data_IF_479930861320
#
_entry.id   IF_479930861320
#
_cell.length_a   1.000
_cell.length_b   1.000
_cell.length_c   1.000
_cell.angle_alpha   90.00
_cell.angle_beta   90.00
_cell.angle_gamma   90.00
#
_symmetry.space_group_name_H-M   'P 1'
#
loop_
_entity.id
_entity.type
_entity.pdbx_description
1 polymer ?
#
# COMPACT_ATOMS: atom_id res chain seq x y z
N UNK A 1 -1.73 -9.95 -3.71
CA UNK A 1 -1.07 -9.04 -5.03
C UNK A 1 -2.05 -8.09 -5.73
N UNK A 2 -1.56 -7.30 -5.91
CA UNK A 2 -2.54 -6.21 -6.69
C UNK A 2 -2.23 -6.06 -8.14
N UNK A 3 -2.97 -6.08 -8.91
CA UNK A 3 -3.12 -5.93 -10.64
C UNK A 3 -4.04 -4.71 -11.06
N UNK A 4 -2.71 -4.46 -11.82
CA UNK A 4 -2.92 -3.07 -13.12
C UNK A 4 -3.01 -3.84 -14.01
N UNK A 5 -4.03 -3.02 -14.54
CA UNK A 5 -4.38 -3.38 -16.16
C UNK A 5 -4.50 -2.33 -16.76
N UNK A 6 -3.92 -2.38 -18.72
CA UNK A 6 -4.16 -1.00 -19.28
C UNK A 6 -2.89 -1.21 -20.46
N UNK A 7 -3.11 -0.18 -21.11
CA UNK A 7 -1.75 0.41 -22.24
C UNK A 7 -0.82 1.22 -21.45
N UNK A 8 0.34 0.69 -21.72
CA UNK A 8 1.59 1.47 -21.54
C UNK A 8 1.64 3.14 -22.52
N UNK A 9 0.95 3.45 -22.20
CA UNK A 9 0.75 5.22 -23.22
C UNK A 9 2.22 5.98 -23.45
N UNK A 10 3.18 5.37 -23.90
CA UNK A 10 4.15 5.73 -24.30
C UNK A 10 3.96 6.54 -25.77
N UNK A 11 3.42 6.02 -27.01
CA UNK A 11 2.59 7.00 -28.08
C UNK A 11 2.40 8.57 -27.60
N UNK A 12 1.66 8.47 -26.70
CA UNK A 12 0.96 9.70 -26.23
C UNK A 12 1.97 10.36 -25.77
N UNK A 13 2.59 9.45 -24.27
CA UNK A 13 4.00 10.45 -23.89
C UNK A 13 4.97 10.60 -24.68
N UNK A 14 5.23 10.47 -25.68
CA UNK A 14 6.06 10.78 -26.85
C UNK A 14 5.56 11.74 -27.79
N UNK A 15 3.92 11.89 -28.01
CA UNK A 15 3.41 12.91 -28.99
C UNK A 15 3.63 14.28 -27.88
N UNK A 16 3.15 14.19 -26.47
CA UNK A 16 3.16 15.41 -26.35
C UNK A 16 4.19 16.32 -25.29
N UNK A 17 5.46 15.30 -25.77
CA UNK A 17 6.49 15.76 -25.61
C UNK A 17 7.54 17.16 -26.58
N UNK A 18 8.37 17.82 -25.78
CA UNK A 18 8.90 18.73 -26.86
C UNK A 18 9.69 18.22 -28.33
N UNK A 19 9.74 17.46 -28.27
CA UNK A 19 10.58 15.97 -29.73
C UNK A 19 9.75 15.28 -29.94
N UNK A 20 8.48 15.25 -30.99
CA UNK A 20 7.63 14.20 -31.28
C UNK A 20 7.95 13.85 -32.56
N UNK A 21 8.55 12.76 -32.25
CA UNK A 21 9.53 11.97 -33.24
C UNK A 21 9.57 10.82 -33.06
N UNK A 22 9.94 9.63 -34.42
CA UNK A 22 9.67 8.41 -33.95
C UNK A 22 11.10 8.09 -33.29
N UNK A 23 12.00 8.45 -33.83
CA UNK A 23 13.19 8.40 -33.02
C UNK A 23 13.11 8.71 -31.17
N UNK A 24 12.38 9.71 -30.89
CA UNK A 24 12.18 10.26 -29.28
C UNK A 24 11.34 8.85 -29.08
N UNK A 25 10.69 8.45 -29.58
CA UNK A 25 9.42 7.45 -29.05
C UNK A 25 9.85 6.11 -29.07
N UNK A 26 11.09 5.67 -29.77
CA UNK A 26 11.98 4.46 -29.59
C UNK A 26 12.67 4.57 -28.80
N UNK A 27 13.30 6.03 -28.45
CA UNK A 27 14.15 5.76 -27.48
C UNK A 27 13.36 5.93 -26.03
N UNK A 28 12.25 6.32 -26.16
CA UNK A 28 11.51 6.53 -24.68
C UNK A 28 11.22 4.73 -24.52
N UNK A 29 10.44 3.96 -25.52
CA UNK A 29 10.19 2.58 -25.45
C UNK A 29 11.53 2.08 -24.57
N UNK A 30 12.56 1.98 -25.45
CA UNK A 30 14.23 1.57 -24.68
C UNK A 30 14.42 2.21 -23.02
N UNK A 31 13.71 3.31 -22.47
CA UNK A 31 14.02 3.87 -21.82
C UNK A 31 13.35 3.18 -20.35
N UNK A 32 11.57 2.66 -20.99
CA UNK A 32 10.56 2.34 -20.19
C UNK A 32 10.81 1.23 -19.70
N UNK A 33 10.61 0.39 -20.80
CA UNK A 33 10.96 -1.27 -20.93
C UNK A 33 12.36 -1.64 -20.46
N UNK A 34 12.90 -1.17 -19.56
CA UNK A 34 14.33 -1.48 -18.88
C UNK A 34 14.33 -2.19 -17.22
N UNK A 35 14.66 -3.41 -17.28
CA UNK A 35 14.43 -4.06 -16.01
C UNK A 35 15.42 -3.62 -15.40
N UNK A 36 15.27 -3.66 -13.92
CA UNK A 36 16.39 -3.43 -12.93
C UNK A 36 16.89 -4.71 -12.13
N UNK A 37 16.05 -6.10 -12.06
CA UNK A 37 16.28 -6.99 -10.77
C UNK A 37 16.03 -8.14 -11.89
N UNK A 38 14.86 -8.16 -12.40
CA UNK A 38 13.88 -9.10 -13.22
C UNK A 38 13.64 -8.93 -14.73
N UNK A 39 14.59 -9.51 -15.42
CA UNK A 39 14.37 -9.73 -16.89
C UNK A 39 14.49 -10.90 -17.79
N UNK A 40 13.12 -11.19 -18.06
CA UNK A 40 12.13 -12.17 -19.19
C UNK A 40 11.34 -11.11 -20.70
N UNK A 41 12.18 -10.28 -21.19
CA UNK A 41 11.62 -9.53 -22.10
C UNK A 41 11.92 -10.41 -23.39
N UNK A 42 11.01 -9.92 -24.14
CA UNK A 42 11.54 -11.11 -25.69
C UNK A 42 11.72 -9.27 -26.54
N UNK A 43 13.19 -8.97 -26.16
CA UNK A 43 14.23 -7.80 -27.06
C UNK A 43 13.42 -7.51 -28.24
N UNK A 44 13.45 -8.81 -29.02
CA UNK A 44 13.11 -8.18 -30.77
C UNK A 44 11.70 -8.13 -31.17
N UNK A 45 10.90 -9.28 -30.23
CA UNK A 45 9.50 -8.93 -30.52
C UNK A 45 8.76 -7.50 -29.64
N UNK A 46 9.93 -6.98 -28.71
CA UNK A 46 8.86 -5.82 -28.37
C UNK A 46 9.16 -4.74 -28.86
N UNK A 47 11.27 -4.70 -29.35
CA UNK A 47 11.14 -3.55 -30.44
C UNK A 47 10.50 -3.29 -31.99
N UNK A 48 9.90 -4.48 -32.14
CA UNK A 48 9.27 -4.33 -33.58
C UNK A 48 7.77 -3.63 -33.46
N UNK A 49 7.71 -3.73 -31.99
CA UNK A 49 6.07 -3.14 -31.27
C UNK A 49 6.21 -1.43 -31.20
N UNK A 50 7.19 -0.85 -31.14
CA UNK A 50 7.47 0.53 -31.04
C UNK A 50 6.65 1.73 -31.84
N UNK A 51 6.54 1.29 -32.99
CA UNK A 51 6.11 2.02 -34.25
C UNK A 51 4.78 1.63 -34.32
N UNK A 52 4.53 0.24 -34.14
CA UNK A 52 3.14 -0.55 -34.87
C UNK A 52 1.90 -0.43 -33.51
N UNK A 53 2.03 -0.81 -32.46
CA UNK A 53 1.19 -1.31 -31.85
C UNK A 53 1.55 -0.40 -30.57
N UNK A 54 0.21 -0.44 -29.83
CA UNK A 54 0.23 -0.02 -28.02
C UNK A 54 0.87 -1.19 -27.14
N UNK A 55 1.09 -1.41 -26.29
CA UNK A 55 1.51 -2.48 -25.85
C UNK A 55 0.60 -2.25 -24.33
N UNK A 56 -0.16 -3.56 -24.40
CA UNK A 56 -1.10 -3.87 -23.21
C UNK A 56 0.01 -4.62 -22.01
N UNK A 57 -0.19 -4.58 -20.75
CA UNK A 57 0.21 -5.05 -19.56
C UNK A 57 -0.98 -5.34 -18.61
N UNK A 58 -0.26 -6.49 -17.77
CA UNK A 58 -0.69 -6.45 -16.33
C UNK A 58 0.56 -6.33 -15.62
N UNK A 59 0.82 -5.02 -14.41
CA UNK A 59 1.70 -5.23 -13.35
C UNK A 59 0.74 -5.96 -12.11
N UNK A 60 1.62 -7.05 -11.83
CA UNK A 60 1.14 -7.56 -10.45
C UNK A 60 2.16 -6.95 -9.50
N UNK A 61 2.29 -6.54 -8.17
CA UNK A 61 2.61 -5.63 -7.61
C UNK A 61 2.75 -7.43 -6.14
N UNK A 62 3.77 -7.29 -5.71
CA UNK A 62 4.23 -8.10 -5.11
C UNK A 62 4.57 -9.47 -5.17
N UNK A 63 4.67 -9.67 -6.74
CA UNK A 63 4.77 -11.10 -6.84
C UNK A 63 5.90 -11.68 -6.90
N UNK A 64 6.02 -13.28 -6.63
CA UNK A 64 7.85 -13.45 -6.09
C UNK A 64 8.20 -13.77 -7.53
N UNK A 65 9.52 -13.82 -7.77
CA UNK A 65 10.44 -14.28 -9.08
C UNK A 65 9.71 -15.84 -9.46
N UNK A 66 9.58 -16.90 -8.23
CA UNK A 66 9.38 -17.79 -8.93
C UNK A 66 7.81 -18.65 -9.33
N UNK A 67 6.52 -16.78 -9.13
CA UNK A 67 5.26 -16.99 -9.66
C UNK A 67 5.68 -16.08 -10.65
N UNK A 68 6.55 -15.24 -11.29
CA UNK A 68 6.46 -14.55 -12.17
C UNK A 68 7.55 -15.62 -13.62
N UNK A 69 8.64 -16.39 -13.29
CA UNK A 69 8.88 -17.28 -13.51
C UNK A 69 7.62 -18.17 -14.41
N UNK A 70 6.89 -18.87 -13.67
CA UNK A 70 5.95 -20.07 -14.14
C UNK A 70 4.96 -19.11 -15.11
N UNK A 71 4.33 -18.02 -14.72
CA UNK A 71 3.72 -17.59 -15.45
C UNK A 71 4.44 -16.69 -16.74
N UNK A 72 5.57 -16.74 -17.00
CA UNK A 72 6.49 -16.48 -17.83
C UNK A 72 6.70 -17.51 -18.71
N UNK A 73 6.94 -19.38 -18.47
CA UNK A 73 6.91 -20.09 -19.19
C UNK A 73 5.82 -20.66 -19.70
N UNK A 74 4.56 -20.14 -18.84
CA UNK A 74 3.22 -20.85 -19.84
C UNK A 74 3.29 -19.55 -20.74
N UNK A 75 3.34 -18.30 -21.12
CA UNK A 75 3.25 -17.11 -22.02
C UNK A 75 3.66 -17.10 -23.07
N UNK A 76 5.19 -17.73 -22.96
CA UNK A 76 6.29 -17.51 -23.31
C UNK A 76 6.17 -17.87 -25.41
N UNK A 77 5.18 -18.92 -25.34
CA UNK A 77 4.67 -19.51 -26.58
C UNK A 77 3.85 -18.82 -27.65
N UNK A 78 3.24 -18.10 -26.69
CA UNK A 78 1.91 -17.09 -27.06
C UNK A 78 2.96 -15.61 -28.07
N UNK A 79 2.76 -15.77 -29.34
CA UNK A 79 3.57 -14.64 -30.53
C UNK A 79 2.93 -13.19 -29.71
N UNK A 80 1.78 -13.30 -29.00
CA UNK A 80 1.31 -11.41 -28.51
C UNK A 80 2.22 -11.52 -27.28
N UNK A 81 2.89 -12.58 -26.32
CA UNK A 81 3.35 -12.24 -25.33
C UNK A 81 4.52 -11.68 -25.71
N UNK A 82 5.30 -10.08 -25.05
CA UNK A 82 6.71 -9.60 -25.23
C UNK A 82 7.44 -9.85 -24.24
N UNK A 83 7.45 -10.83 -23.42
CA UNK A 83 8.12 -11.17 -22.07
C UNK A 83 7.09 -10.24 -20.99
N UNK A 84 8.17 -10.35 -19.98
CA UNK A 84 7.89 -9.53 -18.53
C UNK A 84 9.03 -9.02 -17.73
N UNK A 85 9.18 -8.21 -16.87
CA UNK A 85 10.58 -7.60 -16.02
C UNK A 85 9.66 -7.00 -14.54
N UNK A 86 10.65 -6.52 -13.68
CA UNK A 86 10.43 -5.55 -12.44
C UNK A 86 9.87 -4.21 -12.92
N UNK A 87 9.26 -3.10 -12.10
CA UNK A 87 8.58 -2.13 -12.76
C UNK A 87 8.98 -1.63 -11.11
N UNK A 88 9.74 -0.56 -11.09
CA UNK A 88 10.65 0.25 -10.14
C UNK A 88 9.69 1.43 -10.12
N UNK A 89 8.77 2.14 -9.23
CA UNK A 89 7.94 3.12 -8.94
C UNK A 89 8.82 4.41 -8.61
N UNK A 90 9.84 3.91 -7.99
CA UNK A 90 11.06 5.50 -7.94
C UNK A 90 11.28 5.84 -9.07
N UNK A 91 11.49 5.04 -10.27
CA UNK A 91 11.44 5.88 -11.64
C UNK A 91 10.64 6.61 -12.11
N UNK A 92 10.23 7.62 -12.42
CA UNK A 92 9.91 8.54 -12.68
C UNK A 92 8.58 7.91 -14.21
N UNK A 93 9.81 7.21 -15.00
CA UNK A 93 9.17 6.71 -16.38
C UNK A 93 8.29 5.76 -16.11
N UNK A 94 8.72 4.31 -14.87
CA UNK A 94 8.15 3.73 -14.17
C UNK A 94 6.90 3.89 -13.74
N UNK A 95 6.66 5.06 -12.60
CA UNK A 95 5.67 5.59 -11.93
C UNK A 95 4.69 6.49 -12.82
N UNK A 96 4.97 7.18 -13.64
CA UNK A 96 4.03 7.54 -14.86
C UNK A 96 3.28 6.54 -15.48
N UNK A 97 4.02 6.02 -16.57
CA UNK A 97 3.22 4.90 -17.42
C UNK A 97 2.72 3.95 -17.03
N UNK A 98 3.17 3.08 -15.59
CA UNK A 98 2.84 2.00 -15.28
C UNK A 98 1.81 2.16 -13.81
N UNK A 99 2.37 3.17 -12.83
CA UNK A 99 1.25 3.66 -11.65
C UNK A 99 0.25 4.69 -12.05
N UNK A 100 0.12 5.14 -12.94
CA UNK A 100 0.01 6.49 -13.27
C UNK A 100 -1.14 6.41 -14.33
N UNK A 101 -0.90 5.37 -15.58
CA UNK A 101 -1.53 4.95 -16.39
C UNK A 101 -2.31 3.93 -16.62
N UNK A 102 -1.89 2.96 -15.63
CA UNK A 102 -2.79 1.59 -15.34
C UNK A 102 -3.99 1.78 -14.67
N UNK A 103 -4.95 0.98 -14.76
CA UNK A 103 -6.22 0.64 -13.98
C UNK A 103 -6.29 -0.12 -12.85
N UNK A 104 -6.26 0.17 -11.58
CA UNK A 104 -5.75 -0.95 -10.36
C UNK A 104 -7.40 -1.83 -10.87
N UNK A 105 -7.85 -3.24 -11.06
CA UNK A 105 -8.50 -3.35 -11.35
C UNK A 105 -9.10 -4.97 -10.40
N UNK A 106 -8.07 -5.65 -9.73
CA UNK A 106 -7.76 -6.76 -9.06
C UNK A 106 -7.09 -6.97 -8.06
N UNK A 107 -7.64 -7.53 -7.10
CA UNK A 107 -6.76 -7.95 -5.46
C UNK A 107 -6.72 -9.89 -5.71
N UNK A 108 -5.79 -10.17 -5.78
CA UNK A 108 -5.86 -11.77 -5.78
C UNK A 108 -5.08 -12.50 -4.50
N UNK A 109 -5.81 -13.39 -3.90
CA UNK A 109 -5.31 -13.85 -2.81
C UNK A 109 -5.95 -14.90 -2.72
N UNK A 110 -5.00 -16.27 -3.26
CA UNK A 110 -5.15 -17.39 -3.36
C UNK A 110 -6.20 -17.72 -4.71
N UNK A 111 -7.08 -18.21 -4.29
CA UNK A 111 -8.26 -18.67 -5.20
C UNK A 111 -9.71 -17.41 -4.93
N UNK A 112 -9.30 -16.16 -4.47
CA UNK A 112 -10.16 -14.92 -4.41
C UNK A 112 -9.81 -14.36 -5.41
N UNK A 113 -10.73 -13.56 -5.87
CA UNK A 113 -10.44 -12.09 -6.47
C UNK A 113 -11.50 -10.94 -6.11
N UNK A 114 -11.21 -9.85 -5.49
CA UNK A 114 -11.63 -8.89 -5.36
C UNK A 114 -11.20 -8.06 -6.40
N UNK A 115 -12.64 -7.72 -7.02
CA UNK A 115 -12.99 -6.85 -8.47
C UNK A 115 -12.69 -4.95 -7.77
N UNK A 116 -12.12 -4.12 -7.81
CA UNK A 116 -11.90 -3.23 -7.45
C UNK A 116 -13.71 -1.75 -8.11
N UNK A 117 -13.79 -1.22 -7.43
CA UNK A 117 -14.02 -0.22 -7.77
C UNK A 117 -14.69 0.81 -6.59
N UNK A 118 -15.07 2.08 -7.01
CA UNK A 118 -15.32 3.30 -6.68
C UNK A 118 -16.32 4.15 -6.39
N UNK A 119 -17.15 4.19 -5.47
CA UNK A 119 -18.25 5.11 -5.33
C UNK A 119 -18.68 5.75 -6.67
N UNK A 120 -19.79 5.91 -7.05
CA UNK A 120 -19.96 6.87 -8.29
C UNK A 120 -19.54 6.14 -9.70
N UNK A 121 -18.92 5.37 -9.45
CA UNK A 121 -18.17 4.89 -10.88
C UNK A 121 -18.07 3.51 -10.96
N UNK A 122 -18.35 2.67 -11.56
CA UNK A 122 -18.44 1.14 -11.65
C UNK A 122 -19.35 0.65 -10.61
N UNK A 123 -20.68 1.49 -9.99
CA UNK A 123 -21.31 0.31 -8.94
C UNK A 123 -21.88 -0.95 -9.67
N UNK A 124 -22.04 -0.83 -10.97
CA UNK A 124 -22.58 -1.95 -11.65
C UNK A 124 -21.40 -3.04 -12.27
N UNK A 125 -20.72 -3.63 -11.47
CA UNK A 125 -19.35 -4.49 -11.85
C UNK A 125 -19.91 -5.09 -12.86
N UNK A 126 -18.35 -4.87 -13.52
CA UNK A 126 -18.39 -5.99 -15.05
C UNK A 126 -19.05 -7.55 -14.83
N UNK A 127 -20.18 -7.91 -15.31
CA UNK A 127 -20.74 -9.26 -14.96
C UNK A 127 -19.78 -10.24 -16.02
N UNK A 128 -19.09 -9.55 -17.27
CA UNK A 128 -18.73 -10.69 -17.84
C UNK A 128 -17.01 -11.17 -17.30
N UNK A 129 -16.70 -10.28 -16.60
CA UNK A 129 -15.06 -10.63 -16.16
C UNK A 129 -14.88 -11.27 -14.99
N UNK A 130 -16.50 -10.89 -14.04
CA UNK A 130 -16.67 -12.00 -12.81
C UNK A 130 -16.66 -13.50 -13.10
N UNK A 131 -17.95 -13.87 -14.41
CA UNK A 131 -18.03 -15.04 -14.75
C UNK A 131 -16.73 -15.66 -15.29
N UNK A 132 -15.54 -14.75 -16.07
CA UNK A 132 -14.57 -15.10 -16.25
C UNK A 132 -13.55 -15.80 -15.25
N UNK A 133 -13.65 -14.82 -14.04
CA UNK A 133 -12.54 -15.78 -12.86
C UNK A 133 -13.42 -16.88 -12.38
N UNK A 134 -14.69 -16.48 -12.22
CA UNK A 134 -15.83 -17.99 -11.34
C UNK A 134 -15.19 -19.37 -12.33
N UNK A 135 -15.43 -18.57 -13.87
CA UNK A 135 -15.12 -20.39 -15.19
C UNK A 135 -13.86 -20.67 -14.17
N UNK A 136 -12.51 -20.19 -14.39
CA UNK A 136 -11.26 -20.41 -13.70
C UNK A 136 -10.68 -20.82 -12.15
N UNK A 137 -12.41 -21.02 -11.64
CA UNK A 137 -12.49 -21.38 -10.14
C UNK A 137 -11.94 -20.30 -9.00
N UNK A 138 -12.20 -19.29 -9.59
CA UNK A 138 -12.13 -17.91 -8.53
C UNK A 138 -13.05 -17.80 -7.69
N UNK A 139 -13.19 -17.29 -6.53
CA UNK A 139 -14.39 -16.44 -6.06
C UNK A 139 -14.18 -15.50 -5.59
N UNK A 140 -15.07 -14.52 -6.37
CA UNK A 140 -15.27 -13.24 -6.84
C UNK A 140 -15.68 -12.52 -5.81
N UNK A 141 -15.14 -11.04 -5.09
CA UNK A 141 -15.82 -10.07 -4.28
C UNK A 141 -15.62 -9.00 -4.87
N UNK A 142 -16.36 -8.05 -4.13
CA UNK A 142 -15.90 -6.42 -4.33
C UNK A 142 -15.39 -5.82 -3.55
N UNK A 143 -14.65 -4.57 -3.67
CA UNK A 143 -13.34 -3.96 -2.80
C UNK A 143 -13.91 -2.65 -3.43
N UNK A 144 -13.75 -1.39 -2.59
CA UNK A 144 -14.11 -0.02 -2.99
C UNK A 144 -12.96 0.61 -2.53
N UNK A 145 -11.91 0.92 -3.30
CA UNK A 145 -10.48 1.46 -3.23
C UNK A 145 -10.65 3.06 -2.47
N UNK A 146 -12.18 3.57 -2.52
CA UNK A 146 -12.33 4.64 -1.75
C UNK A 146 -11.40 6.21 -2.56
N UNK A 147 -10.68 6.67 -2.19
CA UNK A 147 -10.24 7.89 -2.99
C UNK A 147 -8.57 7.63 -3.02
N UNK A 148 -8.22 6.53 -3.51
CA UNK A 148 -6.88 5.64 -3.25
C UNK A 148 -7.06 6.22 -5.01
N UNK A 149 -5.72 6.47 -5.42
CA UNK A 149 -5.59 7.00 -6.84
C UNK A 149 -6.67 7.84 -7.53
N UNK A 150 -6.88 8.91 -6.75
CA UNK A 150 -8.11 9.77 -7.30
C UNK A 150 -7.03 11.13 -7.00
N UNK A 151 -7.59 12.34 -7.27
CA UNK A 151 -7.00 13.93 -7.24
C UNK A 151 -6.78 14.05 -5.63
N UNK A 152 -7.32 12.91 -5.19
CA UNK A 152 -6.92 12.77 -3.49
C UNK A 152 -5.53 12.34 -2.70
N UNK A 153 -5.40 11.54 -3.98
CA UNK A 153 -4.18 10.80 -3.95
C UNK A 153 -2.92 11.47 -3.95
N UNK A 154 -2.29 12.24 -3.00
CA UNK A 154 -1.46 12.57 -3.52
C UNK A 154 0.08 11.94 -2.81
N UNK A 155 0.15 10.71 -3.02
CA UNK A 155 1.11 9.76 -2.41
C UNK A 155 1.84 8.75 -3.43
N UNK A 156 0.84 8.90 -4.86
CA UNK A 156 1.61 8.73 -6.27
C UNK A 156 2.92 9.07 -6.59
N UNK A 157 4.14 9.55 -5.81
CA UNK A 157 5.20 10.16 -6.32
C UNK A 157 6.17 9.13 -5.88
N UNK A 158 7.43 9.84 -6.53
CA UNK A 158 8.54 9.13 -6.97
C UNK A 158 9.06 9.42 -5.19
N UNK A 159 9.01 10.18 -4.47
CA UNK A 159 9.61 10.47 -3.22
C UNK A 159 9.04 9.38 -2.31
N UNK A 160 7.56 9.08 -2.26
CA UNK A 160 6.69 8.58 -1.28
C UNK A 160 7.31 6.69 -1.68
N UNK A 161 7.67 6.27 -2.93
CA UNK A 161 8.03 4.86 -3.37
C UNK A 161 9.30 4.61 -3.18
N UNK A 162 10.27 6.02 -3.14
CA UNK A 162 11.59 5.86 -2.60
C UNK A 162 11.89 5.34 -0.78
N UNK A 163 10.49 6.26 -0.69
CA UNK A 163 10.62 5.70 1.43
C UNK A 163 9.95 4.83 1.34
N UNK A 164 9.34 3.95 0.52
CA UNK A 164 9.04 2.34 0.48
C UNK A 164 10.21 1.75 0.46
N UNK A 165 10.88 1.60 -0.82
CA UNK A 165 11.99 0.98 -1.04
C UNK A 165 13.10 0.93 0.23
N UNK A 166 13.30 2.40 0.97
CA UNK A 166 14.06 2.66 2.17
C UNK A 166 13.31 1.79 3.19
N UNK A 167 11.90 2.00 3.24
CA UNK A 167 11.37 1.25 4.53
C UNK A 167 11.78 -0.43 3.87
N UNK A 168 11.51 -0.84 3.06
CA UNK A 168 11.97 -2.46 2.71
C UNK A 168 13.31 -2.70 3.10
N UNK A 169 14.32 -2.02 2.43
CA UNK A 169 15.54 -2.00 2.87
C UNK A 169 15.75 -2.44 4.67
N UNK A 170 15.02 -1.22 5.13
CA UNK A 170 15.72 -1.56 6.79
C UNK A 170 15.25 -2.65 7.03
N UNK A 171 13.79 -2.86 7.18
CA UNK A 171 13.34 -4.31 7.34
C UNK A 171 14.00 -5.55 7.28
N UNK A 172 14.11 -5.84 6.22
CA UNK A 172 15.54 -6.75 5.45
C UNK A 172 16.68 -6.68 6.42
N UNK A 173 16.76 -5.93 6.73
CA UNK A 173 18.05 -6.15 7.92
C UNK A 173 17.90 -6.41 9.07
N UNK A 174 16.59 -6.16 9.33
CA UNK A 174 15.93 -7.04 11.11
C UNK A 174 15.76 -8.68 10.58
N UNK A 175 16.25 -9.21 12.24
CA UNK A 175 16.09 -10.55 12.68
C UNK A 175 15.22 -10.73 12.24
N UNK A 176 14.75 -11.90 11.29
CA UNK A 176 13.21 -12.63 11.39
C UNK A 176 12.37 -12.20 9.82
N UNK A 177 12.96 -11.46 9.23
CA UNK A 177 12.61 -10.53 7.99
C UNK A 177 13.23 -11.04 6.88
N UNK A 178 12.56 -10.89 5.51
CA UNK A 178 13.36 -11.81 4.37
C UNK A 178 12.84 -10.53 3.43
N UNK A 179 12.90 -10.81 1.93
CA UNK A 179 12.80 -9.25 1.20
C UNK A 179 10.76 -9.30 0.23
N UNK A 180 10.52 -10.57 0.60
CA UNK A 180 9.05 -11.03 0.52
C UNK A 180 8.46 -10.70 1.69
N UNK A 181 8.60 -11.42 2.55
CA UNK A 181 8.01 -10.27 3.80
C UNK A 181 8.20 -8.74 4.07
N UNK A 182 9.04 -8.04 3.36
CA UNK A 182 9.16 -6.59 4.06
C UNK A 182 8.50 -5.87 2.77
N UNK A 183 8.28 -6.88 1.65
CA UNK A 183 7.31 -6.40 0.48
C UNK A 183 5.74 -6.29 0.91
N UNK A 184 5.60 -7.35 1.13
CA UNK A 184 4.15 -7.82 1.63
C UNK A 184 3.50 -6.98 2.78
N UNK A 185 4.49 -6.58 3.56
CA UNK A 185 4.15 -5.44 4.50
C UNK A 185 4.29 -4.32 4.15
N UNK A 186 4.88 -3.96 3.38
CA UNK A 186 5.37 -2.44 2.94
C UNK A 186 4.06 -1.48 2.27
N UNK A 187 3.41 -2.89 1.13
CA UNK A 187 2.00 -2.75 0.33
C UNK A 187 1.45 -3.02 1.44
N UNK A 188 1.13 -3.96 2.69
CA UNK A 188 0.08 -3.99 3.04
C UNK A 188 -0.38 -2.33 4.01
N UNK A 189 0.93 -2.20 4.85
CA UNK A 189 0.70 -0.52 5.56
C UNK A 189 0.47 0.88 4.49
N UNK A 190 1.16 0.64 3.00
CA UNK A 190 0.95 1.67 2.31
C UNK A 190 -1.03 1.57 1.81
N UNK A 191 -1.61 0.23 1.51
CA UNK A 191 -2.45 0.43 1.72
C UNK A 191 -3.51 0.23 2.61
N UNK A 192 -2.86 0.26 4.68
CA UNK A 192 -4.09 0.71 5.30
C UNK A 192 -3.91 2.26 5.48
N UNK A 193 -3.16 3.18 5.37
CA UNK A 193 -3.11 4.60 4.88
C UNK A 193 -1.47 5.13 4.90
N UNK A 194 -1.31 6.02 3.70
CA UNK A 194 -0.13 6.24 3.34
C UNK A 194 0.66 6.97 4.03
N UNK A 195 -0.29 8.15 4.90
CA UNK A 195 0.38 8.85 6.05
C UNK A 195 0.98 8.37 7.05
N UNK A 196 0.34 7.16 7.61
CA UNK A 196 0.64 6.36 8.70
C UNK A 196 1.90 5.68 8.33
N UNK A 197 2.21 4.82 6.82
CA UNK A 197 3.39 4.70 6.18
C UNK A 197 4.21 5.48 6.37
N UNK A 198 4.01 6.53 5.71
CA UNK A 198 5.21 7.85 5.82
C UNK A 198 6.19 7.89 7.45
N UNK A 199 5.38 8.08 8.05
CA UNK A 199 5.20 7.88 9.40
C UNK A 199 6.02 7.00 9.91
N UNK A 200 5.72 5.49 9.52
CA UNK A 200 6.33 4.74 9.59
C UNK A 200 7.65 4.23 9.02
N UNK A 201 7.64 4.73 7.57
CA UNK A 201 9.37 5.05 6.99
C UNK A 201 10.11 5.91 7.72
N UNK A 202 9.51 7.02 8.19
CA UNK A 202 10.68 8.24 8.82
C UNK A 202 10.83 7.72 10.02
N UNK A 203 10.04 6.94 10.87
CA UNK A 203 10.74 6.37 11.93
C UNK A 203 11.79 5.69 12.08
N UNK A 204 11.52 4.27 10.82
CA UNK A 204 12.46 3.97 10.74
C UNK A 204 14.10 3.70 10.48
N UNK A 205 13.97 5.31 9.43
CA UNK A 205 14.94 5.41 9.00
C UNK A 205 15.86 6.81 10.42
N UNK A 206 14.75 6.75 11.54
CA UNK A 206 15.45 7.74 12.07
C UNK A 206 15.97 6.67 13.08
N UNK A 207 15.48 5.86 13.78
CA UNK A 207 16.22 4.38 14.30
C UNK A 207 17.46 3.62 13.48
N UNK A 208 17.28 3.65 12.04
CA UNK A 208 18.86 3.32 11.73
C UNK A 208 19.60 4.50 11.62
N UNK A 209 19.53 5.67 11.88
CA UNK A 209 20.52 6.53 12.17
C UNK A 209 20.98 6.47 13.02
N UNK A 210 20.03 6.44 14.36
CA UNK A 210 20.27 6.18 15.80
C UNK A 210 21.46 5.93 16.25
N UNK A 211 22.44 6.93 16.68
CA UNK A 211 23.67 6.54 17.30
C UNK A 211 23.77 6.96 18.71
N UNK A 212 23.04 7.50 19.26
CA UNK A 212 22.84 8.19 20.78
C UNK A 212 21.65 7.62 21.57
N UNK A 213 21.93 7.50 23.07
CA UNK A 213 20.70 7.11 23.73
C UNK A 213 19.76 8.15 23.96
N UNK A 214 20.04 9.33 23.64
CA UNK A 214 18.72 10.16 22.94
C UNK A 214 18.05 10.13 22.18
N UNK A 215 19.25 9.53 20.64
CA UNK A 215 18.21 9.25 18.98
C UNK A 215 17.14 8.26 19.04
N UNK A 216 17.80 7.31 19.75
CA UNK A 216 16.78 6.13 20.35
C UNK A 216 15.53 6.07 21.19
N UNK A 217 15.80 6.79 22.24
CA UNK A 217 14.50 7.30 22.99
C UNK A 217 13.71 8.40 22.31
N UNK A 218 14.33 9.32 20.98
CA UNK A 218 13.47 9.56 20.31
C UNK A 218 12.42 8.75 19.32
N UNK A 219 13.30 7.69 18.99
CA UNK A 219 12.88 6.40 17.95
C UNK A 219 11.86 5.58 18.82
N UNK A 220 12.20 5.60 20.13
CA UNK A 220 10.85 4.81 20.76
C UNK A 220 9.74 5.95 21.05
N UNK A 221 9.76 7.10 21.14
CA UNK A 221 8.80 8.10 20.88
C UNK A 221 7.84 7.87 19.38
N UNK A 222 8.70 7.58 18.68
CA UNK A 222 8.06 7.95 17.13
C UNK A 222 7.33 6.22 16.79
N UNK A 223 8.09 5.30 17.96
CA UNK A 223 7.04 4.14 17.68
C UNK A 223 5.79 4.20 18.53
N UNK A 224 5.82 5.11 20.17
CA UNK A 224 5.00 5.18 20.50
C UNK A 224 3.61 6.22 19.54
N UNK A 225 4.13 7.25 19.04
CA UNK A 225 2.96 8.08 17.95
C UNK A 225 2.51 7.49 17.14
N UNK A 226 3.27 6.20 16.74
CA UNK A 226 2.60 5.40 15.27
C UNK A 226 1.62 4.92 16.04
N UNK A 227 1.71 3.74 17.46
CA UNK A 227 0.23 3.71 17.76
C UNK A 227 -0.53 4.63 18.05
N UNK A 228 -0.92 5.83 18.68
CA UNK A 228 -1.44 6.44 18.99
C UNK A 228 -2.18 7.15 17.36
N UNK A 229 -1.29 7.81 16.60
CA UNK A 229 -2.10 7.57 14.97
C UNK A 229 -2.73 6.54 14.12
N UNK A 230 -2.35 4.95 14.86
CA UNK A 230 -2.91 4.01 14.32
C UNK A 230 -4.74 3.93 15.40
N UNK A 231 -4.60 4.18 16.41
CA UNK A 231 -5.58 4.13 17.50
C UNK A 231 -6.63 5.47 16.76
N UNK A 232 -6.15 6.56 16.09
CA UNK A 232 -6.69 7.77 15.39
C UNK A 232 -7.58 6.83 14.43
N UNK A 233 -6.53 6.08 13.38
CA UNK A 233 -7.45 5.83 12.56
C UNK A 233 -8.53 4.39 12.81
N UNK A 234 -8.01 3.68 13.23
CA UNK A 234 -8.94 2.08 13.50
C UNK A 234 -10.25 2.51 14.66
N UNK A 235 -10.10 3.21 15.28
CA UNK A 235 -11.20 3.97 16.45
C UNK A 235 -10.33 4.84 16.91
N UNK A 236 -11.39 5.89 16.08
CA UNK A 236 -11.35 7.38 16.21
C UNK A 236 -12.04 7.51 17.68
N UNK A 237 -11.25 8.82 18.48
CA UNK A 237 -11.94 9.27 19.66
C UNK A 237 -13.04 9.45 20.09
N UNK A 238 -13.89 8.88 21.40
CA UNK A 238 -15.12 9.26 21.70
C UNK A 238 -15.51 9.63 22.72
N UNK A 239 -16.50 10.33 22.89
CA UNK A 239 -17.17 11.03 24.54
C UNK A 239 -17.63 9.77 24.68
N UNK A 240 -18.16 9.11 24.67
CA UNK A 240 -19.10 8.36 25.08
C UNK A 240 -18.44 6.60 25.58
N UNK A 241 -18.46 5.92 26.40
CA UNK A 241 -17.68 4.94 27.10
C UNK A 241 -17.70 4.12 25.94
N UNK A 242 -16.72 3.31 26.01
CA UNK A 242 -17.13 1.80 24.91
C UNK A 242 -16.82 0.68 25.91
N UNK A 243 -18.01 -0.13 26.36
CA UNK A 243 -18.22 -1.01 27.17
C UNK A 243 -17.82 -0.79 28.43
N UNK A 244 -17.97 0.23 28.92
CA UNK A 244 -17.38 1.01 30.85
C UNK A 244 -15.92 1.58 30.41
N UNK A 245 -15.52 1.19 29.02
CA UNK A 245 -14.14 1.82 29.04
C UNK A 245 -13.81 3.78 28.50
N UNK A 246 -12.73 3.80 29.23
CA UNK A 246 -12.58 5.47 28.32
C UNK A 246 -11.84 4.88 27.09
N UNK A 247 -12.43 5.61 25.79
CA UNK A 247 -12.22 5.26 24.62
C UNK A 247 -11.70 7.50 24.01
N UNK A 248 -11.23 7.78 24.83
CA UNK A 248 -11.20 9.59 24.06
C UNK A 248 -9.23 9.85 23.48
N UNK A 249 -9.27 11.20 23.14
CA UNK A 249 -7.98 11.43 22.62
C UNK A 249 -6.70 10.51 23.28
N UNK A 250 -6.64 10.47 24.59
CA UNK A 250 -5.54 10.20 25.81
C UNK A 250 -4.92 8.53 25.62
N UNK A 251 -6.58 7.88 25.63
CA UNK A 251 -6.59 6.74 25.89
C UNK A 251 -6.62 5.53 24.82
N UNK A 252 -5.38 5.89 23.77
CA UNK A 252 -5.16 4.97 22.32
C UNK A 252 -4.94 3.42 22.51
N UNK A 253 -4.51 3.26 24.19
CA UNK A 253 -4.53 1.77 24.21
C UNK A 253 -5.46 1.48 24.08
N UNK A 254 -6.86 2.18 24.62
CA UNK A 254 -8.39 1.21 25.03
C UNK A 254 -8.35 1.39 23.39
N UNK A 255 -8.31 2.60 22.73
CA UNK A 255 -9.23 2.20 21.45
C UNK A 255 -8.43 1.49 20.60
N UNK A 256 -7.06 1.20 20.71
CA UNK A 256 -6.54 -0.27 19.99
C UNK A 256 -7.02 -1.87 20.74
N UNK A 257 -8.06 -1.66 21.77
CA UNK A 257 -8.64 -2.71 22.66
C UNK A 257 -9.75 -2.84 21.81
N UNK A 258 -10.44 -1.92 21.89
CA UNK A 258 -11.85 -1.49 21.26
C UNK A 258 -11.75 -2.27 19.56
N UNK A 259 -10.85 -1.86 19.08
CA UNK A 259 -10.82 -1.92 17.80
C UNK A 259 -10.39 -3.78 17.60
N UNK A 260 -9.93 -4.34 17.76
CA UNK A 260 -9.54 -5.71 18.32
C UNK A 260 -10.63 -6.81 18.10
N UNK A 261 -11.29 -6.36 19.63
CA UNK A 261 -12.64 -6.60 20.01
C UNK A 261 -13.85 -6.54 19.39
N UNK A 262 -14.09 -5.69 18.42
CA UNK A 262 -15.08 -5.09 17.63
C UNK A 262 -14.86 -6.34 16.52
N UNK A 263 -13.57 -6.26 16.03
CA UNK A 263 -13.40 -7.05 14.75
C UNK A 263 -13.55 -7.92 14.98
N UNK A 264 -12.69 -8.16 16.26
CA UNK A 264 -12.88 -10.07 16.61
C UNK A 264 -14.85 -10.06 16.57
N UNK A 265 -15.25 -9.42 17.43
CA UNK A 265 -16.89 -9.71 17.09
C UNK A 265 -17.72 -9.97 15.81
N UNK A 266 -16.97 -9.22 14.99
CA UNK A 266 -17.50 -8.93 13.59
C UNK A 266 -17.39 -10.16 12.76
N UNK A 267 -16.19 -10.78 12.44
CA UNK A 267 -15.49 -11.71 11.63
C UNK A 267 -16.39 -13.49 12.37
N UNK A 268 -17.20 -13.73 11.15
CA UNK A 268 -17.46 -15.48 11.84
C UNK A 268 -16.64 -15.96 12.15
N UNK A 269 -16.54 -17.35 13.03
CA UNK A 269 -15.61 -17.88 13.31
C UNK A 269 -13.69 -17.65 13.61
N UNK A 270 -13.88 -16.18 14.05
CA UNK A 270 -12.72 -15.71 14.76
C UNK A 270 -12.48 -16.50 16.46
N UNK A 271 -11.46 -16.83 16.37
CA UNK A 271 -11.04 -17.24 17.79
C UNK A 271 -10.77 -16.67 18.61
N UNK A 272 -11.34 -16.48 19.86
CA UNK A 272 -11.41 -16.26 20.51
C UNK A 272 -10.07 -15.56 21.49
N UNK A 273 -9.27 -16.92 21.41
CA UNK A 273 -7.56 -16.42 21.67
C UNK A 273 -6.80 -15.47 21.43
N UNK A 274 -7.47 -15.09 19.98
CA UNK A 274 -6.84 -13.78 18.67
C UNK A 274 -7.07 -12.67 20.15
N UNK A 275 -7.81 -12.07 20.74
CA UNK A 275 -8.00 -10.70 21.61
C UNK A 275 -6.94 -11.02 22.80
N UNK A 276 -6.71 -11.75 23.40
CA UNK A 276 -5.84 -12.14 24.07
C UNK A 276 -4.56 -12.13 24.08
N UNK A 277 -4.61 -12.94 22.73
CA UNK A 277 -3.30 -12.65 21.88
C UNK A 277 -2.52 -11.55 21.61
N UNK A 278 -3.27 -10.54 20.70
CA UNK A 278 -2.95 -9.09 20.09
C UNK A 278 -2.78 -8.22 21.08
N UNK A 279 -4.14 -8.50 22.05
CA UNK A 279 -3.75 -7.46 23.33
C UNK A 279 -2.83 -7.35 24.02
N UNK A 280 -2.16 -8.90 24.39
CA UNK A 280 -1.20 -8.73 25.26
C UNK A 280 0.02 -8.24 24.49
N UNK A 281 0.09 -8.38 23.55
CA UNK A 281 1.34 -8.07 22.60
C UNK A 281 1.15 -6.81 22.63
N UNK A 282 -0.34 -6.19 22.23
CA UNK A 282 -0.48 -4.62 22.22
C UNK A 282 0.19 -3.65 23.64
N UNK A 283 -0.15 -4.44 24.18
CA UNK A 283 0.27 -4.00 26.16
C UNK A 283 1.61 -4.13 25.98
N UNK A 284 2.37 -4.87 25.67
CA UNK A 284 3.90 -5.46 25.90
C UNK A 284 4.75 -3.89 24.51
N UNK A 285 4.16 -3.89 23.80
CA UNK A 285 4.72 -2.74 22.70
C UNK A 285 4.58 -1.23 23.19
N UNK A 286 3.20 -0.76 23.94
CA UNK A 286 3.29 0.13 24.83
C UNK A 286 4.26 0.46 25.81
N UNK A 287 4.48 -0.90 26.63
CA UNK A 287 5.26 -0.44 27.56
C UNK A 287 6.80 -0.52 27.21
N UNK A 288 7.12 -1.39 25.91
CA UNK A 288 8.45 -1.11 25.12
C UNK A 288 8.85 0.32 24.92
N UNK A 289 7.37 0.75 23.87
CA UNK A 289 7.69 2.56 23.72
C UNK A 289 7.77 3.37 24.85
N UNK A 290 7.01 3.43 25.83
CA UNK A 290 6.80 3.89 27.43
C UNK A 290 8.46 4.03 28.14
N UNK A 291 8.56 2.79 27.68
CA UNK A 291 10.13 2.44 29.02
C UNK A 291 11.07 3.13 28.16
N UNK A 292 11.33 2.87 26.74
CA UNK A 292 12.53 4.02 25.80
C UNK A 292 12.22 5.08 26.26
N UNK A 293 11.58 5.52 26.98
CA UNK A 293 11.67 7.22 27.87
C UNK A 293 12.08 7.29 28.87
N UNK A 294 12.63 6.16 29.57
CA UNK A 294 12.92 6.55 30.91
C UNK A 294 13.62 5.74 31.73
N UNK A 295 14.65 5.09 30.56
CA UNK A 295 15.66 4.10 31.18
C UNK A 295 16.74 3.58 29.91
N UNK A 296 17.50 2.80 30.53
CA UNK A 296 19.28 2.54 29.45
C UNK A 296 18.51 2.23 28.19
N UNK A 297 18.56 2.93 27.22
CA UNK A 297 17.54 2.51 25.96
C UNK A 297 18.48 2.11 24.87
N UNK A 298 18.28 0.53 24.49
CA UNK A 298 19.58 -0.30 23.92
C UNK A 298 19.02 -0.45 22.17
N UNK A 299 19.70 0.00 21.57
CA UNK A 299 19.38 -0.09 19.49
C UNK A 299 18.64 -1.24 19.82
N UNK A 300 18.90 -2.84 20.08
CA UNK A 300 18.64 -3.84 19.85
C UNK A 300 17.06 -3.95 20.43
N UNK A 301 16.31 -3.23 21.47
CA UNK A 301 15.38 -3.18 22.10
C UNK A 301 14.67 -2.60 21.45
N UNK A 302 14.81 -1.32 20.95
CA UNK A 302 14.04 -0.76 20.03
C UNK A 302 13.27 -1.20 19.14
N UNK A 303 14.87 -1.64 18.25
CA UNK A 303 14.62 -2.36 16.83
C UNK A 303 13.94 -3.56 17.24
N UNK A 304 13.63 -4.24 18.20
CA UNK A 304 13.00 -5.53 18.59
C UNK A 304 11.39 -4.98 18.61
N UNK A 305 11.32 -3.78 18.92
CA UNK A 305 9.71 -3.36 19.15
C UNK A 305 9.26 -2.83 18.24
N UNK A 306 9.83 -2.26 16.75
CA UNK A 306 9.50 -1.95 15.48
C UNK A 306 9.24 -3.32 15.19
N UNK A 307 10.18 -3.80 14.70
CA UNK A 307 9.53 -5.34 14.40
C UNK A 307 8.50 -6.06 15.03
N UNK A 308 8.43 -6.14 16.19
CA UNK A 308 7.43 -6.85 16.86
C UNK A 308 6.23 -5.97 16.39
N UNK A 309 6.00 -4.27 16.08
CA UNK A 309 5.18 -3.55 16.08
C UNK A 309 4.46 -3.89 14.76
N UNK A 310 5.32 -3.98 13.73
CA UNK A 310 4.79 -4.45 12.52
C UNK A 310 4.79 -5.79 12.09
N UNK A 311 5.01 -6.79 12.79
CA UNK A 311 4.44 -7.93 12.83
C UNK A 311 2.97 -7.50 13.54
N UNK A 312 2.57 -7.32 14.36
CA UNK A 312 1.46 -6.92 15.13
C UNK A 312 0.38 -6.33 14.14
N UNK A 313 0.95 -5.76 13.42
CA UNK A 313 0.05 -4.68 12.56
C UNK A 313 -0.20 -5.59 11.29
N UNK A 314 0.76 -6.68 10.65
CA UNK A 314 0.26 -7.39 10.02
C UNK A 314 -0.94 -8.56 10.40
N UNK A 315 -0.77 -8.60 11.60
CA UNK A 315 -1.22 -9.86 12.39
C UNK A 315 -2.92 -8.82 12.78
N UNK A 316 -2.96 -7.33 12.97
CA UNK A 316 -4.25 -6.96 13.06
C UNK A 316 -4.72 -6.93 11.68
N UNK A 317 -4.29 -6.23 10.31
CA UNK A 317 -4.28 -6.64 9.05
C UNK A 317 -5.47 -7.57 8.63
N UNK A 318 -4.77 -8.73 8.88
CA UNK A 318 -5.20 -10.04 8.69
C UNK A 318 -6.46 -10.64 9.66
N UNK A 319 -6.77 -9.97 10.20
CA UNK A 319 -8.28 -10.07 11.39
C UNK A 319 -9.32 -9.90 10.75
N UNK A 320 -8.97 -8.78 10.14
CA UNK A 320 -10.36 -8.64 8.99
C UNK A 320 -9.44 -7.40 7.53
N UNK A 321 -8.97 -7.95 6.94
CA UNK A 321 -8.78 -6.46 5.84
C UNK A 321 -9.77 -5.23 5.68
N UNK A 322 -10.87 -5.79 5.55
CA UNK A 322 -12.02 -5.25 5.49
C UNK A 322 -12.14 -3.66 6.16
N UNK A 323 -12.06 -4.28 7.69
CA UNK A 323 -12.11 -3.14 8.86
C UNK A 323 -11.01 -2.53 8.90
N UNK A 324 -9.92 -2.97 8.36
CA UNK A 324 -9.32 -2.16 8.69
C UNK A 324 -8.73 -1.07 7.49
N UNK A 325 -8.93 -1.43 6.30
CA UNK A 325 -9.08 -0.56 5.22
C UNK A 325 -10.05 0.25 5.11
N UNK A 326 -9.74 1.36 5.89
CA UNK A 326 -10.67 2.33 5.73
C UNK A 326 -10.31 3.59 4.48
N UNK A 327 -10.85 3.65 3.70
CA UNK A 327 -10.27 4.25 2.09
C UNK A 327 -10.72 5.59 2.06
N UNK A 328 -11.67 6.30 2.29
CA UNK A 328 -12.11 7.38 2.48
C UNK A 328 -11.50 7.98 3.85
N UNK A 329 -11.01 7.56 4.76
CA UNK A 329 -10.65 8.28 6.03
C UNK A 329 -9.27 8.07 5.86
N UNK A 330 -8.45 7.31 5.13
CA UNK A 330 -7.12 7.60 4.73
C UNK A 330 -7.02 8.89 4.06
N UNK A 331 -7.95 9.27 3.40
CA UNK A 331 -7.69 10.72 2.45
C UNK A 331 -8.47 12.20 3.49
N UNK A 332 -9.13 11.55 4.35
CA UNK A 332 -10.22 12.78 4.62
C UNK A 332 -9.51 13.94 5.20
N UNK A 333 -7.87 14.75 5.21
CA UNK A 333 -7.81 15.97 5.34
C UNK A 333 -7.55 16.41 3.72
N UNK A 334 -7.84 15.33 2.92
CA UNK A 334 -7.62 15.96 1.56
C UNK A 334 -9.20 16.47 1.04
N UNK A 335 -9.85 15.44 1.38
CA UNK A 335 -11.57 15.87 1.11
C UNK A 335 -11.81 17.07 1.82
N UNK A 336 -11.42 16.82 3.16
CA UNK A 336 -11.92 17.92 3.62
C UNK A 336 -11.43 18.91 3.50
N UNK A 337 -10.28 19.27 2.91
CA UNK A 337 -9.76 20.49 2.57
C UNK A 337 -10.90 21.09 1.16
N UNK A 338 -10.94 20.12 0.25
CA UNK A 338 -11.52 20.10 -1.24
C UNK A 338 -13.13 20.59 -0.92
N UNK A 339 -13.19 20.28 0.28
CA UNK A 339 -15.19 20.66 0.11
C UNK A 339 -14.89 22.10 0.61
N UNK A 340 -13.97 21.83 1.78
CA UNK A 340 -14.09 23.40 2.17
C UNK A 340 -14.17 24.76 1.40
N UNK A 341 -13.05 24.52 0.26
CA UNK A 341 -12.46 25.49 -0.63
C UNK A 341 -14.03 25.54 -1.82
N UNK A 342 -14.64 23.92 -2.07
CA UNK A 342 -15.82 24.38 -2.48
C UNK A 342 -17.03 25.57 -1.94
N UNK A 343 -17.17 25.14 -0.84
CA UNK A 343 -18.31 25.62 -0.06
C UNK A 343 -17.46 27.33 0.18
N UNK A 344 -16.54 27.54 0.45
CA UNK A 344 -15.97 28.73 0.36
C UNK A 344 -16.14 29.54 -1.51
N UNK A 345 -16.52 28.80 -2.17
CA UNK A 345 -16.15 29.11 -3.90
C UNK A 345 -17.70 29.13 -4.13
N UNK A 346 -18.58 28.65 -3.58
CA UNK A 346 -19.91 28.74 -3.89
C UNK A 346 -20.21 30.06 -2.91
N UNK A 347 -20.05 30.09 -1.95
CA UNK A 347 -20.48 31.27 -1.19
C UNK A 347 -19.90 32.91 -1.75
N UNK A 348 -18.89 32.88 -2.24
CA UNK A 348 -18.32 33.66 -3.22
C UNK A 348 -18.84 34.21 -4.42
N UNK A 349 -19.42 33.27 -4.68
CA UNK A 349 -19.97 33.10 -6.59
C UNK A 349 -21.52 33.59 -6.09
N UNK A 350 -21.99 33.54 -5.00
CA UNK A 350 -23.59 34.45 -4.89
C UNK A 350 -23.55 35.42 -4.95
N UNK A 351 -22.95 36.37 -4.50
CA UNK A 351 -22.79 37.83 -4.43
C UNK A 351 -22.77 38.87 -5.80
N UNK A 352 -22.96 37.71 -7.12
CA UNK A 352 -23.31 38.75 -8.42
C UNK A 352 -24.57 38.87 -9.01
#
# INVERSE_FOLDING_TARGET
MRVSVGDVATYGAAARSATPTIANLVKLCRSVYRPTNYDRLVGDRLEETYSKATVCCCVFQNMTPSTADALHAKLYTDPAYLGAMDVDFATPLHLGLFRNSLIERYRLQGLRCSMFYVMGDNEDPDLAEREIFERNGFEVDYEDIGARRTIFDTYDTAEHFRRAADFQRIFVGFDGFNEDWASDLSLSLEELHPKLFDAFASAARALERAETEEDLAQSALSGRRLLEALADYLFPPQSALWKGRKVGRAEYRNRLWAFIERTLSEVPGSDPSNLDRLGKELDRLVELFNSGLHGETSRTRVEAGFRDLVIWLAALIDLSPVATRLPYLAYEPELNSFFEKLAHNHLAGGAE
#
